data_IF_258484083275
#
_entry.id   IF_258484083275
#
_cell.length_a   1.000
_cell.length_b   1.000
_cell.length_c   1.000
_cell.angle_alpha   90.00
_cell.angle_beta   90.00
_cell.angle_gamma   90.00
#
_symmetry.space_group_name_H-M   'P 1'
#
loop_
_entity.id
_entity.type
_entity.pdbx_description
1 polymer ?
#
# COMPACT_ATOMS: atom_id res chain seq x y z
N UNK A 1 -18.05 -3.16 -5.99
CA UNK A 1 -16.47 -4.10 -5.36
C UNK A 1 -16.19 -3.48 -3.95
N UNK A 2 -16.50 -4.01 -2.78
CA UNK A 2 -16.16 -3.61 -2.07
C UNK A 2 -14.47 -3.36 -1.26
N UNK A 3 -14.81 -2.65 -0.51
CA UNK A 3 -13.35 -1.90 0.18
C UNK A 3 -12.69 -3.48 0.94
N UNK A 4 -11.24 -3.87 0.38
CA UNK A 4 -10.35 -4.67 0.96
C UNK A 4 -10.34 -4.85 2.33
N UNK A 5 -10.22 -6.05 2.98
CA UNK A 5 -10.02 -5.57 4.66
C UNK A 5 -8.86 -4.82 4.94
N UNK A 6 -8.40 -4.69 5.87
CA UNK A 6 -7.31 -3.41 6.38
C UNK A 6 -6.17 -4.67 7.09
N UNK A 7 -4.66 -4.50 7.27
CA UNK A 7 -4.29 -5.07 8.42
C UNK A 7 -4.50 -4.64 9.53
N UNK A 8 -4.45 -5.11 10.57
CA UNK A 8 -4.99 -5.07 11.75
C UNK A 8 -3.33 -4.27 12.44
N UNK A 9 -3.71 -3.18 13.06
CA UNK A 9 -2.60 -2.49 13.78
C UNK A 9 -2.84 -3.21 15.19
N UNK A 10 -1.43 -4.50 15.21
CA UNK A 10 -1.74 -4.97 16.79
C UNK A 10 -0.32 -4.94 17.66
N UNK A 11 -0.15 -4.62 18.99
CA UNK A 11 0.68 -3.91 19.71
C UNK A 11 1.74 -5.04 19.91
N UNK A 12 1.51 -6.37 19.94
CA UNK A 12 2.78 -7.48 19.80
C UNK A 12 3.63 -7.48 18.35
N UNK A 13 3.23 -6.85 17.38
CA UNK A 13 4.24 -6.73 15.82
C UNK A 13 5.82 -6.79 16.88
N UNK A 14 6.91 -7.60 16.50
CA UNK A 14 8.22 -7.75 16.37
C UNK A 14 8.87 -6.00 15.88
N UNK A 15 9.93 -5.51 16.57
CA UNK A 15 10.19 -4.73 15.75
C UNK A 15 10.94 -4.66 14.31
N UNK A 16 11.69 -6.04 14.40
CA UNK A 16 11.78 -5.48 12.78
C UNK A 16 11.01 -5.67 11.45
N UNK A 17 11.16 -5.13 10.67
CA UNK A 17 10.12 -4.84 9.55
C UNK A 17 11.14 -4.72 8.55
N UNK A 18 10.83 -6.13 7.55
CA UNK A 18 11.80 -5.99 6.60
C UNK A 18 11.51 -5.79 5.10
N UNK A 19 11.46 -4.47 4.97
CA UNK A 19 10.81 -3.62 3.92
C UNK A 19 11.78 -3.81 2.34
N UNK A 20 11.58 -4.30 1.31
CA UNK A 20 11.93 -4.39 0.26
C UNK A 20 11.44 -4.34 -0.96
N UNK A 21 12.53 -2.95 -1.99
CA UNK A 21 11.86 -2.80 -3.09
C UNK A 21 12.16 -3.64 -3.91
N UNK A 22 11.53 -4.36 -4.91
CA UNK A 22 11.96 -5.44 -5.87
C UNK A 22 11.74 -5.06 -7.41
N UNK A 23 12.52 -4.81 -8.16
CA UNK A 23 12.71 -4.86 -9.50
C UNK A 23 12.93 -5.91 -10.44
N UNK A 24 12.09 -6.17 -11.57
CA UNK A 24 12.36 -7.43 -11.78
C UNK A 24 13.16 -6.73 -13.56
N UNK A 25 14.51 -6.92 -13.83
CA UNK A 25 15.19 -6.73 -15.09
C UNK A 25 15.75 -7.78 -15.68
N UNK A 26 15.72 -8.09 -16.95
CA UNK A 26 16.43 -9.00 -17.49
C UNK A 26 18.16 -8.77 -18.11
N UNK A 27 19.01 -8.97 -17.79
CA UNK A 27 19.99 -8.81 -18.65
C UNK A 27 20.99 -9.91 -19.27
N UNK A 28 21.53 -9.43 -20.33
CA UNK A 28 22.22 -10.30 -21.24
C UNK A 28 23.75 -9.94 -21.18
N UNK A 29 24.37 -10.61 -21.02
CA UNK A 29 25.87 -10.79 -21.19
C UNK A 29 26.47 -10.24 -23.09
N UNK A 30 27.57 -10.01 -23.40
CA UNK A 30 28.20 -10.60 -24.54
C UNK A 30 29.43 -11.01 -24.65
N UNK A 31 29.57 -11.32 -25.48
CA UNK A 31 31.89 -11.73 -25.22
C UNK A 31 32.60 -10.99 -25.10
N UNK A 32 32.28 -9.89 -25.77
CA UNK A 32 33.24 -8.36 -25.55
C UNK A 32 33.26 -8.26 -24.04
N UNK A 33 32.20 -8.52 -22.60
CA UNK A 33 32.15 -7.97 -21.39
C UNK A 33 31.04 -6.97 -21.57
N UNK A 34 30.36 -6.82 -22.80
CA UNK A 34 29.53 -5.37 -22.63
C UNK A 34 28.46 -6.08 -22.14
N UNK A 35 26.37 -5.40 -21.64
CA UNK A 35 25.73 -5.89 -21.41
C UNK A 35 24.59 -5.38 -22.13
N UNK A 36 23.34 -6.00 -22.37
CA UNK A 36 22.20 -5.30 -22.40
C UNK A 36 21.47 -5.73 -21.21
N UNK A 37 21.04 -4.40 -20.99
CA UNK A 37 19.63 -4.95 -19.79
C UNK A 37 18.51 -4.10 -20.00
N UNK A 38 17.29 -4.86 -19.87
CA UNK A 38 15.88 -4.27 -20.12
C UNK A 38 15.36 -4.47 -19.10
N UNK A 39 14.43 -3.17 -18.17
CA UNK A 39 13.55 -2.67 -17.13
C UNK A 39 12.61 -3.84 -17.56
N UNK A 40 11.65 -4.64 -16.68
CA UNK A 40 10.53 -5.59 -16.71
C UNK A 40 9.25 -4.29 -16.08
N UNK A 41 9.56 -3.96 -15.03
CA UNK A 41 8.86 -3.02 -14.25
C UNK A 41 9.45 -1.57 -13.68
N UNK A 42 8.13 -0.92 -14.11
CA UNK A 42 8.31 0.47 -14.43
C UNK A 42 8.34 1.01 -12.77
N UNK A 43 7.94 0.17 -12.09
CA UNK A 43 7.84 0.64 -10.64
C UNK A 43 7.90 -0.86 -9.73
N UNK A 44 8.60 -0.40 -8.75
CA UNK A 44 8.97 -1.59 -7.98
C UNK A 44 7.65 -2.52 -7.26
N UNK A 45 7.76 -4.16 -6.83
CA UNK A 45 7.04 -4.44 -5.85
C UNK A 45 6.97 -4.46 -4.72
N UNK A 46 6.79 -3.86 -3.98
CA UNK A 46 7.37 -3.71 -2.17
C UNK A 46 6.52 -4.92 -1.53
N UNK A 47 7.75 -5.60 -1.03
CA UNK A 47 7.88 -6.65 0.15
C UNK A 47 8.10 -6.23 1.63
N UNK A 48 7.00 -6.70 2.23
CA UNK A 48 7.50 -6.85 3.54
C UNK A 48 7.29 -7.77 4.03
N UNK A 49 8.19 -8.19 5.10
CA UNK A 49 8.73 -9.14 6.50
C UNK A 49 8.21 -9.26 7.51
N UNK A 50 7.48 -9.63 8.58
CA UNK A 50 6.62 -8.78 9.82
C UNK A 50 6.65 -10.03 10.69
N UNK A 51 7.56 -9.39 12.33
CA UNK A 51 7.22 -10.61 13.11
C UNK A 51 5.82 -10.25 14.23
N UNK A 52 5.14 -11.14 15.01
CA UNK A 52 4.54 -11.10 15.85
C UNK A 52 5.24 -11.84 16.90
N UNK A 53 5.52 -11.30 17.90
CA UNK A 53 6.18 -11.67 19.50
C UNK A 53 5.04 -12.41 20.34
N UNK A 54 4.01 -11.45 20.39
CA UNK A 54 2.92 -12.01 21.24
C UNK A 54 1.88 -11.56 20.41
N UNK A 55 0.71 -12.60 20.62
CA UNK A 55 -0.69 -12.43 20.28
C UNK A 55 -1.48 -12.83 20.93
N UNK A 56 -2.74 -12.70 21.63
CA UNK A 56 -3.39 -12.96 22.52
C UNK A 56 -4.37 -13.59 21.94
N UNK A 57 -5.11 -14.95 22.38
CA UNK A 57 -6.10 -15.54 21.69
C UNK A 57 -7.90 -15.38 22.75
N UNK A 58 -7.06 -14.50 23.81
CA UNK A 58 -8.26 -14.37 24.73
C UNK A 58 -7.76 -12.51 25.35
N UNK A 59 -8.88 -12.27 26.23
CA UNK A 59 -8.54 -10.90 27.13
C UNK A 59 -7.60 -10.63 28.47
N UNK A 60 -7.05 -11.88 28.54
CA UNK A 60 -6.25 -12.20 29.50
C UNK A 60 -5.10 -11.84 29.47
N UNK A 61 -4.56 -10.79 28.13
CA UNK A 61 -3.29 -10.25 28.30
C UNK A 61 -3.54 -9.01 27.58
N UNK A 62 -3.96 -7.41 28.22
CA UNK A 62 -4.37 -6.46 28.19
C UNK A 62 -3.07 -5.78 27.03
N UNK A 63 -2.03 -5.85 27.72
CA UNK A 63 -1.01 -5.25 26.62
C UNK A 63 -1.06 -5.64 24.97
N UNK A 64 -1.32 -7.23 24.81
CA UNK A 64 -1.33 -7.62 23.25
C UNK A 64 -2.38 -7.13 21.97
N UNK A 65 -3.57 -6.58 23.42
CA UNK A 65 -4.84 -6.54 23.02
C UNK A 65 -5.70 -7.82 22.28
N UNK A 66 -7.12 -7.71 23.10
CA UNK A 66 -7.62 -8.93 23.00
C UNK A 66 -7.95 -9.38 21.31
N UNK A 67 -7.63 -10.71 21.43
CA UNK A 67 -8.01 -11.58 20.51
C UNK A 67 -7.48 -11.22 19.38
N UNK A 68 -6.06 -10.78 19.88
CA UNK A 68 -5.27 -10.00 18.64
C UNK A 68 -4.70 -11.14 17.65
N UNK A 69 -4.83 -12.49 18.37
CA UNK A 69 -4.52 -13.51 17.43
C UNK A 69 -5.77 -13.65 15.82
N UNK A 70 -6.76 -13.74 16.60
CA UNK A 70 -7.88 -13.91 15.96
C UNK A 70 -8.11 -13.13 14.91
N UNK A 71 -8.08 -11.56 15.01
CA UNK A 71 -8.07 -10.39 14.24
C UNK A 71 -6.66 -10.58 13.36
N UNK A 72 -5.34 -10.96 13.28
CA UNK A 72 -4.41 -11.71 12.07
C UNK A 72 -4.94 -12.85 11.97
N UNK A 73 -5.09 -13.70 12.44
CA UNK A 73 -5.49 -15.23 11.84
C UNK A 73 -6.52 -14.79 10.63
N UNK A 74 -8.06 -13.95 11.15
CA UNK A 74 -9.04 -13.47 10.77
C UNK A 74 -8.98 -13.11 9.17
N UNK A 75 -7.78 -11.76 9.28
CA UNK A 75 -6.96 -11.94 7.95
C UNK A 75 -6.84 -12.65 6.68
N UNK A 76 -6.53 -13.50 7.43
CA UNK A 76 -5.18 -14.41 6.71
C UNK A 76 -6.17 -15.22 6.24
N UNK A 77 -7.46 -15.93 6.86
CA UNK A 77 -8.65 -16.73 6.38
C UNK A 77 -9.35 -15.97 5.48
N UNK A 78 -9.84 -14.10 5.49
CA UNK A 78 -10.65 -13.51 4.66
C UNK A 78 -9.64 -13.93 3.01
N UNK A 79 -8.27 -13.63 3.25
CA UNK A 79 -7.53 -13.86 1.99
C UNK A 79 -7.44 -14.79 1.82
N UNK A 80 -7.70 -16.25 2.24
CA UNK A 80 -7.46 -17.33 1.85
C UNK A 80 -6.24 -17.98 1.10
N UNK A 81 -5.31 -17.45 2.25
CA UNK A 81 -3.34 -17.45 1.63
C UNK A 81 -3.45 -16.29 0.51
N UNK A 82 -2.54 -16.61 -0.39
CA UNK A 82 -2.04 -15.90 -1.06
C UNK A 82 -3.25 -15.10 -2.64
N UNK A 83 -4.26 -15.82 -2.21
CA UNK A 83 -5.48 -15.12 -3.27
C UNK A 83 -5.96 -13.77 -3.03
N UNK A 84 -6.49 -13.47 -1.62
CA UNK A 84 -7.14 -12.28 -1.66
C UNK A 84 -6.10 -11.51 -1.54
N UNK A 85 -6.61 -9.93 -1.75
CA UNK A 85 -6.01 -8.74 -1.30
C UNK A 85 -6.22 -8.00 0.45
N UNK A 86 -5.73 -7.05 0.81
CA UNK A 86 -5.69 -6.54 1.79
C UNK A 86 -5.24 -5.03 1.78
N UNK A 87 -5.51 -4.77 2.75
CA UNK A 87 -4.70 -3.05 2.55
C UNK A 87 -3.97 -2.49 4.04
N UNK A 88 -2.01 -2.74 3.20
CA UNK A 88 -1.52 -2.51 4.43
C UNK A 88 -1.10 -1.04 4.50
N UNK A 89 -0.87 -0.02 5.62
CA UNK A 89 -1.00 1.06 6.09
C UNK A 89 0.23 0.90 6.81
N UNK A 90 1.47 1.18 6.21
CA UNK A 90 2.94 1.39 6.77
C UNK A 90 3.25 2.33 7.67
N UNK A 91 3.65 2.62 8.93
CA UNK A 91 3.47 3.25 9.98
C UNK A 91 4.62 4.48 9.29
N UNK A 92 5.43 4.63 8.91
CA UNK A 92 6.43 5.47 8.30
C UNK A 92 6.33 5.88 6.77
N UNK A 93 5.23 5.72 6.44
CA UNK A 93 5.24 5.84 4.75
C UNK A 93 3.55 5.95 4.32
N UNK A 94 2.84 6.45 4.82
CA UNK A 94 1.35 6.59 4.99
C UNK A 94 0.83 8.04 4.45
N UNK A 95 1.39 9.04 4.43
CA UNK A 95 0.71 9.93 4.34
C UNK A 95 1.69 10.88 3.01
N UNK A 96 1.41 11.75 2.26
CA UNK A 96 1.22 12.86 1.10
C UNK A 96 0.75 14.11 1.69
N UNK A 97 2.23 15.14 1.36
CA UNK A 97 1.35 16.48 1.60
C UNK A 97 1.46 17.42 0.28
N UNK A 98 0.30 17.95 -0.04
CA UNK A 98 0.63 18.81 -1.17
C UNK A 98 1.41 18.70 -2.12
N UNK A 99 1.66 17.10 -2.49
CA UNK A 99 2.55 17.01 -3.96
C UNK A 99 1.68 17.03 -5.11
N UNK A 100 2.73 17.84 -5.86
CA UNK A 100 2.33 17.60 -7.40
C UNK A 100 2.14 16.41 -7.92
N UNK A 101 0.44 15.93 -8.80
CA UNK A 101 0.33 14.70 -8.87
C UNK A 101 0.28 14.90 -10.47
N UNK A 102 0.13 16.02 -11.53
CA UNK A 102 0.04 16.53 -12.74
C UNK A 102 0.02 17.90 -12.78
N UNK A 103 -0.06 18.14 -14.27
CA UNK A 103 -0.59 19.65 -14.96
C UNK A 103 -1.42 19.34 -15.97
N UNK A 104 -2.26 20.49 -15.60
CA UNK A 104 -3.72 20.96 -15.95
C UNK A 104 -3.59 21.32 -17.79
N UNK A 105 -3.79 20.26 -18.66
CA UNK A 105 -4.06 20.42 -20.00
C UNK A 105 -5.44 21.04 -21.08
N UNK A 106 -6.36 21.62 -20.04
CA UNK A 106 -7.51 22.03 -20.56
C UNK A 106 -8.58 21.38 -20.71
N UNK A 107 -8.05 19.72 -20.91
CA UNK A 107 -8.93 18.43 -21.47
C UNK A 107 -8.83 17.18 -20.64
N UNK A 108 -7.55 17.04 -20.01
CA UNK A 108 -7.88 15.50 -19.04
C UNK A 108 -8.13 16.20 -17.73
N UNK A 109 -9.47 15.12 -17.18
CA UNK A 109 -9.87 15.30 -16.63
C UNK A 109 -9.54 14.18 -14.83
N UNK A 110 -8.30 13.72 -15.18
CA UNK A 110 -8.17 12.21 -14.92
C UNK A 110 -6.78 12.31 -14.29
N UNK A 111 -6.32 12.21 -12.87
CA UNK A 111 -4.76 12.20 -12.48
C UNK A 111 -4.63 11.46 -11.68
N UNK A 112 -3.36 10.70 -11.75
CA UNK A 112 -3.75 9.33 -10.47
C UNK A 112 -2.55 10.05 -9.48
N UNK A 113 -3.03 9.32 -7.87
CA UNK A 113 -2.69 9.82 -6.83
C UNK A 113 -1.05 9.24 -7.06
N UNK A 114 0.14 9.57 -6.53
CA UNK A 114 1.15 9.67 -6.70
C UNK A 114 1.86 10.36 -5.42
N UNK A 115 2.97 9.04 -5.06
CA UNK A 115 3.86 9.53 -3.94
C UNK A 115 5.07 9.68 -4.07
N UNK A 116 5.98 10.16 -3.76
CA UNK A 116 7.37 10.75 -4.09
C UNK A 116 8.27 10.54 -2.68
N UNK A 117 8.78 9.48 -2.58
CA UNK A 117 10.32 8.69 -1.94
C UNK A 117 11.43 8.96 -2.18
N UNK A 118 12.38 9.73 -1.40
CA UNK A 118 13.75 9.88 -1.81
C UNK A 118 13.81 9.94 -3.45
N UNK A 119 13.26 10.68 -4.03
CA UNK A 119 13.13 11.29 -5.47
C UNK A 119 12.46 10.58 -6.78
N UNK A 120 11.95 9.51 -6.49
CA UNK A 120 11.29 8.24 -7.15
C UNK A 120 9.85 8.44 -6.51
N UNK A 121 9.22 8.28 -8.11
CA UNK A 121 7.59 8.83 -7.69
C UNK A 121 7.02 7.61 -8.30
N UNK A 122 5.63 7.06 -7.82
CA UNK A 122 5.09 6.57 -7.92
C UNK A 122 3.47 6.46 -7.53
N UNK A 123 3.13 5.68 -8.52
CA UNK A 123 1.02 5.49 -8.01
C UNK A 123 1.31 4.73 -7.11
N UNK A 124 0.22 5.80 -5.89
CA UNK A 124 -0.05 4.60 -4.77
C UNK A 124 -1.05 3.65 -5.16
N UNK A 125 -1.21 2.89 -4.19
CA UNK A 125 -2.29 1.17 -4.02
C UNK A 125 -3.64 1.68 -3.65
N UNK A 126 -3.76 2.22 -2.65
CA UNK A 126 -5.17 2.97 -2.50
C UNK A 126 -5.26 4.00 -1.47
N UNK A 127 -6.29 4.77 -1.85
CA UNK A 127 -5.99 6.45 -1.15
C UNK A 127 -7.27 6.01 0.05
N UNK A 128 -6.80 6.10 1.22
CA UNK A 128 -7.33 6.78 2.68
C UNK A 128 -8.14 7.79 2.92
N UNK A 129 -9.59 7.87 3.33
CA UNK A 129 -9.97 9.08 3.96
C UNK A 129 -10.52 9.55 2.83
N UNK A 130 -10.89 10.91 2.91
CA UNK A 130 -11.15 12.07 1.96
C UNK A 130 -10.13 12.89 1.60
N UNK A 131 -9.35 12.61 0.50
CA UNK A 131 -8.14 13.68 0.05
C UNK A 131 -8.16 14.88 0.16
N UNK A 132 -7.61 16.19 0.18
CA UNK A 132 -7.54 17.15 0.13
C UNK A 132 -6.87 17.60 -1.12
N UNK A 133 -7.70 17.98 -2.39
CA UNK A 133 -6.96 18.26 -3.71
C UNK A 133 -7.02 19.92 -3.68
N UNK A 134 -5.80 20.38 -4.35
CA UNK A 134 -5.31 21.77 -4.95
C UNK A 134 -5.28 21.49 -6.40
N UNK A 135 -6.05 23.06 -6.78
CA UNK A 135 -5.70 23.43 -8.17
C UNK A 135 -5.14 25.42 -8.24
N UNK A 136 -3.64 24.96 -8.71
CA UNK A 136 -2.86 25.98 -8.99
C UNK A 136 -2.77 26.17 -7.45
N UNK A 137 -2.59 25.58 -6.28
CA UNK A 137 -2.54 25.80 -5.36
C UNK A 137 -3.80 26.28 -4.26
N UNK A 138 -4.91 26.57 -4.57
CA UNK A 138 -5.86 26.50 -4.32
C UNK A 138 -6.71 25.16 -4.14
N UNK A 139 -7.38 25.32 -2.63
CA UNK A 139 -8.14 23.63 -2.15
C UNK A 139 -9.47 24.15 -3.24
N UNK A 140 -10.01 22.74 -3.51
CA UNK A 140 -10.72 22.74 -4.58
C UNK A 140 -11.68 21.90 -3.69
N UNK A 141 -12.94 22.51 -3.82
CA UNK A 141 -14.04 21.58 -2.97
C UNK A 141 -14.46 19.77 -3.41
N UNK A 142 -14.83 19.45 -2.55
CA UNK A 142 -14.80 17.50 -3.02
C UNK A 142 -16.26 17.19 -3.53
N UNK A 143 -16.74 18.46 -4.08
CA UNK A 143 -17.61 18.36 -5.19
C UNK A 143 -17.41 18.05 -6.63
N UNK A 144 -16.54 18.75 -6.58
CA UNK A 144 -15.23 19.05 -8.04
C UNK A 144 -14.96 18.38 -8.51
N UNK A 145 -14.37 17.64 -7.96
CA UNK A 145 -13.68 16.14 -8.18
C UNK A 145 -14.62 14.81 -7.43
N UNK A 146 -13.95 13.75 -8.31
CA UNK A 146 -14.39 12.41 -7.57
C UNK A 146 -13.61 11.90 -7.56
N UNK A 147 -13.52 10.64 -6.62
CA UNK A 147 -12.25 9.53 -6.43
C UNK A 147 -12.98 8.46 -6.82
N UNK A 148 -12.29 7.62 -7.63
CA UNK A 148 -12.18 6.22 -8.11
C UNK A 148 -11.95 5.64 -7.61
N UNK A 149 -12.82 4.49 -6.38
CA UNK A 149 -11.89 3.32 -5.31
C UNK A 149 -12.88 2.48 -5.72
N UNK A 150 -12.05 0.50 -5.68
CA UNK A 150 -11.41 0.27 -6.36
C UNK A 150 -11.60 -0.35 -7.74
N UNK A 151 -10.89 0.31 -8.97
CA UNK A 151 -10.38 -0.47 -9.70
C UNK A 151 -8.88 -0.39 -9.93
N UNK A 152 -8.23 -1.89 -10.23
CA UNK A 152 -6.98 -2.09 -10.39
C UNK A 152 -6.17 -1.59 -11.39
N UNK A 153 -6.65 -0.56 -11.82
CA UNK A 153 -5.57 0.40 -12.80
C UNK A 153 -5.72 2.39 -12.02
N UNK A 154 -6.77 2.72 -11.48
CA UNK A 154 -6.91 4.00 -11.70
C UNK A 154 -7.67 4.68 -10.41
N UNK A 155 -6.43 4.35 -8.75
CA UNK A 155 -6.31 5.49 -7.99
C UNK A 155 -6.55 6.85 -8.64
N UNK A 156 -7.69 7.13 -9.03
CA UNK A 156 -7.86 8.44 -10.09
C UNK A 156 -8.71 9.40 -9.35
N UNK A 157 -7.98 10.66 -9.25
CA UNK A 157 -9.20 12.09 -9.34
C UNK A 157 -9.26 12.07 -10.60
N UNK A 158 -10.76 12.38 -10.71
CA UNK A 158 -11.18 13.12 -11.28
C UNK A 158 -11.86 13.93 -11.33
N UNK A 159 -11.64 15.29 -11.95
CA UNK A 159 -12.59 16.64 -12.22
C UNK A 159 -13.45 16.22 -12.81
N UNK A 160 -14.40 17.37 -12.30
CA UNK A 160 -15.93 17.24 -13.15
C UNK A 160 -15.68 18.19 -14.07
N UNK A 161 -14.80 19.29 -14.50
CA UNK A 161 -14.14 20.18 -15.36
C UNK A 161 -12.90 19.99 -15.60
N UNK A 162 -12.17 19.95 -16.33
CA UNK A 162 -10.46 19.78 -16.57
C UNK A 162 -9.84 21.06 -16.51
N UNK A 163 -9.01 20.52 -15.22
CA UNK A 163 -8.61 22.17 -15.03
C UNK A 163 -7.58 22.71 -16.38
N UNK A 164 -7.55 23.96 -15.94
CA UNK A 164 -6.83 24.82 -16.66
C UNK A 164 -5.40 24.72 -17.35
N UNK A 165 -5.28 24.96 -18.80
CA UNK A 165 -3.82 24.53 -19.01
C UNK A 165 -2.66 25.57 -18.19
N UNK A 166 -1.84 24.52 -17.53
CA UNK A 166 -0.44 24.91 -16.85
C UNK A 166 -0.98 24.92 -15.14
N UNK A 167 -2.33 24.81 -15.32
CA UNK A 167 -2.62 24.67 -13.28
C UNK A 167 -2.09 23.39 -13.22
N UNK A 168 -1.13 23.62 -11.86
CA UNK A 168 -0.34 22.01 -10.91
C UNK A 168 -1.63 21.76 -10.28
N UNK A 169 -1.83 20.96 -10.14
CA UNK A 169 -3.00 19.59 -9.39
C UNK A 169 -2.04 18.99 -8.62
N UNK A 170 -2.12 19.26 -7.20
CA UNK A 170 -1.78 18.77 -5.94
C UNK A 170 -2.50 18.52 -5.65
N UNK A 171 -2.01 17.51 -4.25
CA UNK A 171 -3.15 16.90 -2.95
C UNK A 171 -1.89 16.81 -2.04
N UNK A 172 -2.97 16.72 -1.08
CA UNK A 172 -2.43 15.88 0.47
C UNK A 172 -3.26 14.68 0.72
N UNK A 173 -3.07 13.29 0.86
CA UNK A 173 -3.55 12.14 1.33
C UNK A 173 -2.84 11.35 2.04
N UNK A 174 -4.01 10.24 2.85
CA UNK A 174 -3.42 9.12 3.11
C UNK A 174 -3.35 8.37 2.48
N UNK A 175 -2.70 7.35 2.25
CA UNK A 175 -2.85 5.92 1.31
C UNK A 175 -2.60 4.44 2.07
N UNK A 176 -2.86 3.44 1.33
CA UNK A 176 -2.18 2.13 2.19
C UNK A 176 -1.50 1.49 0.44
N UNK A 177 -0.70 0.59 0.77
CA UNK A 177 -0.28 -0.46 0.28
C UNK A 177 -1.38 -1.44 -0.42
N UNK A 178 -1.93 -1.28 -1.32
CA UNK A 178 -2.85 -3.52 -1.75
C UNK A 178 -1.54 -4.25 -1.92
N UNK A 179 -2.26 -5.14 -0.98
CA UNK A 179 -0.90 -6.44 -0.81
C UNK A 179 -1.80 -7.87 -0.48
N UNK A 180 -1.01 -8.30 -0.62
CA UNK A 180 -1.25 -10.20 -0.60
C UNK A 180 -0.54 -10.70 -0.06
N UNK A 181 -0.68 -12.20 0.35
CA UNK A 181 0.32 -13.11 1.14
C UNK A 181 1.05 -13.72 0.31
N UNK A 182 2.58 -13.85 0.66
CA UNK A 182 3.16 -14.86 -0.28
C UNK A 182 3.61 -16.60 -0.26
N UNK A 183 2.67 -16.78 1.03
CA UNK A 183 2.09 -17.85 0.96
C UNK A 183 1.37 -18.58 1.25
N UNK A 184 0.52 -19.85 1.27
CA UNK A 184 -0.96 -19.76 1.35
C UNK A 184 -0.73 -21.02 2.41
N UNK A 185 0.34 -20.94 3.52
CA UNK A 185 0.73 -21.56 4.72
C UNK A 185 0.94 -20.15 5.89
N UNK A 186 0.36 -20.22 6.43
CA UNK A 186 0.94 -19.49 8.02
C UNK A 186 1.09 -20.67 9.23
N UNK A 187 2.44 -20.06 10.00
CA UNK A 187 2.46 -21.06 11.11
C UNK A 187 2.02 -20.08 12.34
N UNK A 188 1.21 -19.93 12.81
CA UNK A 188 0.91 -19.71 14.19
C UNK A 188 1.16 -20.88 15.20
N UNK A 189 2.29 -20.02 16.28
CA UNK A 189 2.90 -21.21 17.30
C UNK A 189 2.24 -20.60 18.49
N UNK A 190 1.56 -21.48 19.43
CA UNK A 190 1.11 -21.09 20.85
C UNK A 190 2.40 -22.00 21.45
N UNK A 191 3.01 -20.90 21.99
CA UNK A 191 3.89 -21.10 22.82
C UNK A 191 3.76 -20.80 24.39
N UNK A 192 2.74 -20.40 25.02
CA UNK A 192 2.23 -20.57 26.16
C UNK A 192 0.68 -20.15 26.27
N UNK A 193 0.13 -20.47 27.31
CA UNK A 193 -1.33 -20.68 27.13
C UNK A 193 -2.14 -19.22 26.92
N UNK A 194 -2.78 -19.22 25.75
CA UNK A 194 -2.84 -18.20 25.26
C UNK A 194 -2.30 -16.50 24.43
N UNK A 195 -0.97 -17.48 24.60
CA UNK A 195 0.00 -16.55 23.70
C UNK A 195 0.32 -17.11 22.80
N UNK A 196 0.54 -16.36 21.36
CA UNK A 196 0.30 -17.29 20.03
C UNK A 196 1.84 -16.07 20.06
N UNK A 197 2.33 -16.67 18.58
CA UNK A 197 3.80 -15.92 17.97
C UNK A 197 3.41 -16.46 16.30
N UNK A 198 4.00 -15.18 15.28
CA UNK A 198 4.27 -15.62 13.93
C UNK A 198 5.33 -15.08 13.78
N UNK A 199 6.87 -15.85 13.80
CA UNK A 199 8.04 -15.51 13.08
C UNK A 199 8.55 -14.59 12.11
N UNK A 200 7.37 -14.85 10.88
CA UNK A 200 7.56 -14.10 9.74
C UNK A 200 6.00 -14.46 9.13
N UNK A 201 6.11 -13.54 8.86
CA UNK A 201 4.58 -13.02 7.73
C UNK A 201 5.34 -12.07 6.70
N UNK A 202 5.37 -13.25 5.51
CA UNK A 202 5.47 -12.36 4.27
C UNK A 202 4.26 -12.17 3.35
N UNK A 203 4.44 -10.67 3.07
CA UNK A 203 3.44 -10.34 2.07
C UNK A 203 4.11 -9.28 1.25
N UNK A 204 3.50 -8.73 -0.53
CA UNK A 204 3.88 -8.17 -0.91
C UNK A 204 2.48 -7.08 -2.08
N UNK A 205 2.81 -6.19 -1.97
CA UNK A 205 1.75 -5.05 -2.65
C UNK A 205 1.72 -6.02 -3.93
N UNK A 206 0.44 -5.31 -4.43
CA UNK A 206 -0.07 -5.43 -6.06
C UNK A 206 0.02 -4.28 -6.72
N UNK A 207 0.20 -4.27 -8.41
CA UNK A 207 0.20 -3.19 -9.09
C UNK A 207 -1.14 -2.73 -9.10
N UNK A 208 -1.49 -1.39 -8.27
CA UNK A 208 -2.12 -0.12 -8.18
C UNK A 208 -3.29 -0.46 -10.06
#
# INVERSE_FOLDING_TARGET
MTTPPSFPVLPGQGWSVHRRPTFSTRVAGHVSGREVRVPLYEAPLWEWEISFDGLASNAAYPGLGANSLQSLLGLYLQSQGQFGVFLYTEPTDTTVSAQAIGIGDGSNKAFSFVRTLGGFTERVGWVLGTPIVYDNGTPVGSTSWTLTAPNGSLNALTFATAPAAGHVISASFSFAFQCRFLDDQSDFENFMNGLWQVQGLKFRSVKP
#
